data_IF_365431766541
#
_entry.id   IF_365431766541
#
_cell.length_a   1.000
_cell.length_b   1.000
_cell.length_c   1.000
_cell.angle_alpha   90.00
_cell.angle_beta   90.00
_cell.angle_gamma   90.00
#
_symmetry.space_group_name_H-M   'P 1'
#
loop_
_entity.id
_entity.type
_entity.pdbx_description
1 polymer ?
#
# COMPACT_ATOMS: atom_id res chain seq x y z
N UNK A 1 11.41 -15.33 -13.35
CA UNK A 1 11.27 -13.85 -11.86
C UNK A 1 9.54 -14.14 -12.17
N UNK A 2 9.11 -13.76 -13.26
CA UNK A 2 7.31 -12.91 -12.85
C UNK A 2 6.38 -13.77 -12.10
N UNK A 3 6.62 -15.26 -12.24
CA UNK A 3 5.63 -16.29 -11.10
C UNK A 3 5.24 -15.86 -9.36
N UNK A 4 7.25 -15.41 -8.96
CA UNK A 4 7.12 -15.39 -7.46
C UNK A 4 6.53 -13.41 -7.21
N UNK A 5 6.76 -12.84 -8.46
CA UNK A 5 6.66 -11.49 -8.44
C UNK A 5 4.80 -11.66 -7.86
N UNK A 6 4.07 -12.37 -8.96
CA UNK A 6 3.20 -11.96 -8.97
C UNK A 6 2.03 -12.94 -7.58
N UNK A 7 3.01 -14.10 -6.93
CA UNK A 7 2.41 -15.02 -5.92
C UNK A 7 2.41 -13.58 -4.59
N UNK A 8 3.97 -13.19 -4.66
CA UNK A 8 3.46 -12.18 -3.52
C UNK A 8 3.40 -11.19 -3.64
N UNK A 9 3.48 -10.58 -4.56
CA UNK A 9 1.88 -9.21 -4.99
C UNK A 9 0.42 -9.84 -5.01
N UNK A 10 0.21 -10.97 -5.01
CA UNK A 10 -1.02 -11.33 -5.09
C UNK A 10 -1.13 -11.36 -3.54
N UNK A 11 -0.28 -12.34 -3.08
CA UNK A 11 -0.72 -12.43 -1.62
C UNK A 11 -0.83 -10.81 -0.78
N UNK A 12 0.15 -9.64 -0.72
CA UNK A 12 -0.17 -8.72 -0.50
C UNK A 12 -1.68 -8.04 -0.49
N UNK A 13 -1.80 -8.07 -1.52
CA UNK A 13 -3.25 -7.77 -2.18
C UNK A 13 -4.14 -8.53 -1.60
N UNK A 14 -4.15 -9.40 -1.50
CA UNK A 14 -5.13 -10.13 -0.79
C UNK A 14 -5.01 -9.76 1.03
N UNK A 15 -4.30 -9.75 1.08
CA UNK A 15 -3.89 -9.49 2.50
C UNK A 15 -4.76 -7.47 2.81
N UNK A 16 -4.82 -6.89 1.78
CA UNK A 16 -4.89 -5.35 2.14
C UNK A 16 -6.69 -5.36 2.16
N UNK A 17 -7.33 -6.29 1.17
CA UNK A 17 -8.26 -6.67 0.95
C UNK A 17 -8.97 -6.92 2.62
N UNK A 18 -8.19 -7.98 2.96
CA UNK A 18 -8.80 -9.00 4.34
C UNK A 18 -8.91 -7.67 5.36
N UNK A 19 -7.76 -6.86 5.22
CA UNK A 19 -7.69 -5.86 6.05
C UNK A 19 -8.21 -4.76 6.36
N UNK A 20 -8.98 -4.53 4.48
CA UNK A 20 -10.41 -3.27 4.65
C UNK A 20 -11.19 -3.67 5.52
N UNK A 21 -11.66 -5.54 4.71
CA UNK A 21 -12.92 -5.97 4.83
C UNK A 21 -12.98 -6.12 6.46
N UNK A 22 -11.97 -6.62 7.17
CA UNK A 22 -11.91 -6.84 8.81
C UNK A 22 -11.87 -5.84 9.10
N UNK A 23 -11.67 -4.99 9.07
CA UNK A 23 -11.81 -3.25 9.68
C UNK A 23 -13.33 -3.07 9.55
N UNK A 24 -13.95 -3.10 8.54
CA UNK A 24 -15.28 -2.81 8.80
C UNK A 24 -15.99 -3.33 9.59
N UNK A 25 -15.67 -4.97 9.77
CA UNK A 25 -16.43 -5.93 10.47
C UNK A 25 -16.31 -5.41 12.45
N UNK A 26 -14.31 -4.88 12.59
CA UNK A 26 -14.49 -4.36 13.77
C UNK A 26 -15.33 -3.42 14.36
N UNK A 27 -15.00 -2.43 13.03
CA UNK A 27 -16.19 -1.40 13.66
C UNK A 27 -17.37 -1.69 14.03
N UNK A 28 -18.23 -2.38 13.67
CA UNK A 28 -19.78 -3.10 14.09
C UNK A 28 -19.78 -3.75 14.76
N UNK A 29 -18.51 -5.13 15.47
CA UNK A 29 -18.63 -5.49 16.73
C UNK A 29 -18.28 -4.87 18.03
N UNK A 30 -17.03 -4.07 17.60
CA UNK A 30 -16.44 -3.74 19.20
C UNK A 30 -16.27 -2.17 19.11
N UNK A 31 -15.79 -1.40 20.65
CA UNK A 31 -15.51 -0.12 20.76
C UNK A 31 -14.69 0.70 19.72
N UNK A 32 -15.17 1.45 18.95
CA UNK A 32 -14.72 2.51 18.19
C UNK A 32 -13.19 2.95 18.24
N UNK A 33 -12.46 2.75 19.41
CA UNK A 33 -11.15 2.69 19.38
C UNK A 33 -10.70 2.03 19.22
N UNK A 34 -10.91 0.78 19.81
CA UNK A 34 -10.27 -0.83 19.66
C UNK A 34 -10.18 -1.27 18.55
N UNK A 35 -11.24 -1.06 17.50
CA UNK A 35 -11.72 -1.19 16.40
C UNK A 35 -10.28 -0.86 15.52
N UNK A 36 -10.55 0.62 15.78
CA UNK A 36 -9.27 1.84 14.83
C UNK A 36 -7.87 0.60 15.31
N UNK A 37 -8.14 0.68 16.49
CA UNK A 37 -6.06 -0.05 17.11
C UNK A 37 -5.95 -1.00 16.41
N UNK A 38 -6.50 -2.20 16.39
CA UNK A 38 -6.73 -3.69 15.67
C UNK A 38 -6.26 -3.26 13.90
N UNK A 39 -7.53 -2.31 13.56
CA UNK A 39 -7.85 -1.78 11.88
C UNK A 39 -5.96 -1.02 11.88
N UNK A 40 -5.84 -0.45 12.43
CA UNK A 40 -4.21 0.16 12.46
C UNK A 40 -3.22 -0.57 12.14
N UNK A 41 -3.19 -1.90 13.02
CA UNK A 41 -2.50 -2.74 12.91
C UNK A 41 -2.62 -3.85 11.80
N UNK A 42 -3.14 -4.21 11.62
CA UNK A 42 -3.83 -4.96 10.07
C UNK A 42 -2.98 -4.40 8.81
N UNK A 43 -3.51 -2.85 8.48
CA UNK A 43 -3.30 -2.12 7.50
C UNK A 43 -1.65 -1.67 7.62
N UNK A 44 -0.91 -1.75 8.88
CA UNK A 44 0.66 -1.79 9.14
C UNK A 44 1.08 -2.67 8.61
N UNK A 45 0.74 -3.81 9.05
CA UNK A 45 1.14 -5.47 8.65
C UNK A 45 1.50 -5.58 7.05
N UNK A 46 -0.29 -5.65 6.71
CA UNK A 46 -0.30 -5.18 4.72
C UNK A 46 0.78 -4.30 4.18
N UNK A 47 1.19 -3.19 4.99
CA UNK A 47 1.95 -1.83 4.02
C UNK A 47 2.91 -2.36 4.47
N UNK A 48 3.62 -2.81 5.22
CA UNK A 48 5.14 -3.49 5.56
C UNK A 48 5.42 -4.41 4.88
N UNK A 49 4.63 -5.39 4.46
CA UNK A 49 5.01 -6.63 3.52
C UNK A 49 4.42 -6.28 2.11
N UNK A 50 3.57 -5.43 2.07
CA UNK A 50 3.57 -4.43 0.88
C UNK A 50 4.73 -3.94 0.47
N UNK A 51 5.15 -2.92 1.14
CA UNK A 51 7.06 -2.14 1.09
C UNK A 51 8.25 -3.23 0.49
N UNK A 52 8.13 -4.21 1.42
CA UNK A 52 9.13 -5.40 0.87
C UNK A 52 8.66 -5.81 -0.50
N UNK A 53 7.49 -6.29 -0.83
CA UNK A 53 7.26 -6.86 -1.92
C UNK A 53 7.31 -6.50 -3.11
N UNK A 54 6.68 -5.17 -2.96
CA UNK A 54 7.23 -3.76 -4.18
C UNK A 54 8.63 -3.98 -4.33
N UNK A 55 9.51 -3.20 -3.12
CA UNK A 55 10.50 -3.06 -3.54
C UNK A 55 11.23 -4.50 -4.02
N UNK A 56 11.26 -5.47 -4.24
CA UNK A 56 11.63 -6.62 -4.61
C UNK A 56 11.17 -6.64 -5.88
N UNK A 57 10.04 -6.54 -6.23
CA UNK A 57 9.57 -6.58 -7.48
C UNK A 57 9.99 -5.16 -8.52
N UNK A 58 10.46 -4.00 -7.96
CA UNK A 58 10.99 -2.72 -8.43
C UNK A 58 12.36 -3.46 -8.72
N UNK A 59 13.32 -4.15 -8.22
CA UNK A 59 14.93 -4.60 -8.01
C UNK A 59 14.71 -5.45 -9.27
N UNK A 60 14.06 -6.54 -8.98
CA UNK A 60 13.44 -7.69 -10.32
C UNK A 60 13.22 -6.72 -11.65
N UNK A 61 12.34 -5.78 -11.74
CA UNK A 61 12.81 -5.05 -13.26
C UNK A 61 13.39 -4.74 -13.59
N UNK A 62 14.11 -3.95 -12.69
CA UNK A 62 15.23 -3.02 -13.13
C UNK A 62 16.53 -3.68 -13.74
N UNK A 63 16.73 -5.10 -13.23
CA UNK A 63 17.84 -6.00 -13.60
C UNK A 63 17.74 -6.36 -15.28
N UNK A 64 16.67 -6.36 -15.29
CA UNK A 64 16.07 -6.90 -16.87
C UNK A 64 16.69 -5.90 -17.60
N UNK A 65 17.73 -5.51 -17.80
CA UNK A 65 18.57 -4.19 -19.01
C UNK A 65 17.82 -5.00 -20.05
N UNK A 66 17.69 -4.63 -21.25
CA UNK A 66 17.31 -4.78 -22.63
C UNK A 66 18.15 -5.35 -23.33
N UNK A 67 18.70 -6.24 -23.36
CA UNK A 67 19.78 -7.17 -24.08
C UNK A 67 18.46 -7.57 -25.43
N UNK A 68 19.41 -6.44 -26.13
CA UNK A 68 18.15 -6.67 -28.05
C UNK A 68 18.32 -5.55 -28.39
N UNK A 69 18.99 -5.17 -29.25
CA UNK A 69 18.79 -4.21 -30.15
C UNK A 69 17.12 -4.38 -30.91
N UNK A 70 15.65 -3.62 -30.39
CA UNK A 70 14.80 -3.79 -31.09
C UNK A 70 13.79 -3.79 -30.30
N UNK A 71 12.84 -3.15 -30.11
CA UNK A 71 11.38 -3.07 -29.46
C UNK A 71 11.59 -2.46 -27.57
N UNK A 72 12.22 -1.39 -27.99
CA UNK A 72 11.98 -0.14 -26.82
C UNK A 72 10.59 0.05 -26.68
N UNK A 73 10.07 -0.88 -25.99
CA UNK A 73 8.65 -0.73 -24.91
C UNK A 73 8.79 -0.41 -23.88
N UNK A 74 9.35 0.71 -23.89
CA UNK A 74 9.56 1.19 -22.04
C UNK A 74 7.98 0.81 -21.31
N UNK A 75 8.22 0.06 -20.33
CA UNK A 75 7.37 -0.56 -19.81
C UNK A 75 7.11 0.12 -18.80
N UNK A 76 5.62 0.35 -18.55
CA UNK A 76 5.65 1.57 -17.69
C UNK A 76 4.97 1.25 -16.39
N UNK A 77 5.36 -0.67 -15.91
CA UNK A 77 5.07 -1.16 -14.77
C UNK A 77 6.07 -0.86 -13.94
N UNK A 78 7.38 -0.57 -14.30
CA UNK A 78 8.05 -0.33 -13.33
C UNK A 78 7.57 1.41 -12.41
N UNK A 79 7.13 2.75 -13.24
CA UNK A 79 6.99 3.52 -12.57
C UNK A 79 5.75 3.55 -11.67
N UNK A 80 4.97 2.91 -12.35
CA UNK A 80 3.73 1.99 -10.93
C UNK A 80 4.23 1.78 -9.87
N UNK A 81 5.26 0.61 -9.77
CA UNK A 81 5.37 0.25 -9.14
C UNK A 81 6.46 1.46 -7.35
N UNK A 82 7.13 2.00 -8.59
CA UNK A 82 7.19 3.33 -7.45
C UNK A 82 6.33 4.23 -7.07
N UNK A 83 5.15 4.61 -7.62
CA UNK A 83 4.25 5.31 -7.35
C UNK A 83 3.50 4.28 -6.25
N UNK A 84 3.39 2.81 -6.21
CA UNK A 84 2.96 2.53 -5.27
C UNK A 84 3.74 2.57 -3.93
N UNK A 85 5.10 1.90 -4.32
CA UNK A 85 5.98 2.19 -3.37
C UNK A 85 5.75 3.67 -2.32
N UNK A 86 6.24 4.72 -3.17
CA UNK A 86 5.76 6.04 -2.71
C UNK A 86 4.24 6.15 -1.52
N UNK A 87 3.48 5.84 -2.23
CA UNK A 87 1.69 5.92 -1.53
C UNK A 87 1.78 4.88 -0.23
N UNK A 88 2.61 3.69 -0.74
CA UNK A 88 2.81 2.87 0.79
C UNK A 88 3.56 3.63 2.18
N UNK A 89 4.78 4.11 1.48
CA UNK A 89 5.91 4.94 2.37
C UNK A 89 4.98 5.63 2.92
N UNK A 90 4.30 6.86 2.14
CA UNK A 90 3.53 7.82 2.62
C UNK A 90 2.40 7.33 3.88
N UNK A 91 1.70 6.16 3.72
CA UNK A 91 1.07 5.75 4.61
C UNK A 91 1.07 5.27 5.74
N UNK A 92 2.57 4.67 5.77
CA UNK A 92 3.06 4.21 6.79
C UNK A 92 3.92 5.45 7.68
N UNK A 93 4.57 5.87 7.05
CA UNK A 93 5.52 6.90 7.73
C UNK A 93 4.72 8.19 7.88
N UNK A 94 3.63 8.61 7.35
CA UNK A 94 3.32 10.52 7.39
C UNK A 94 1.92 10.03 8.05
N UNK A 95 1.26 9.32 7.04
CA UNK A 95 -0.15 9.27 7.96
C UNK A 95 -0.27 8.44 9.13
N UNK A 96 0.03 7.34 9.22
CA UNK A 96 -0.52 6.48 10.10
C UNK A 96 0.17 7.23 11.63
N UNK A 97 1.10 7.89 11.37
CA UNK A 97 1.89 8.32 12.83
C UNK A 97 1.02 9.52 12.87
N UNK A 98 0.50 10.68 12.10
CA UNK A 98 -0.51 11.30 12.52
C UNK A 98 -1.80 11.28 13.27
N UNK A 99 -2.26 9.59 12.52
CA UNK A 99 -3.92 9.27 12.91
C UNK A 99 -3.51 9.20 14.33
N UNK A 100 -2.74 8.34 14.76
CA UNK A 100 -1.93 7.97 16.13
C UNK A 100 -1.70 9.05 17.01
N UNK A 101 -1.29 9.96 16.67
CA UNK A 101 -1.08 11.03 17.37
C UNK A 101 -2.96 11.74 17.57
N UNK A 102 -3.83 12.18 16.75
CA UNK A 102 -4.97 12.45 16.60
C UNK A 102 -6.11 11.93 17.35
N UNK A 103 -5.37 10.36 17.81
CA UNK A 103 -6.47 9.34 18.58
C UNK A 103 -5.57 9.15 19.92
N UNK A 104 -3.97 9.79 20.45
CA UNK A 104 -3.79 9.88 21.65
C UNK A 104 -3.98 11.18 22.39
N UNK A 105 -4.64 12.03 21.56
CA UNK A 105 -4.34 13.63 21.90
C UNK A 105 -2.98 14.18 21.79
N UNK A 106 -2.09 13.71 21.21
CA UNK A 106 -0.39 14.01 21.08
C UNK A 106 -0.26 15.50 19.90
N UNK A 107 0.92 15.71 19.99
CA UNK A 107 1.30 16.61 18.75
C UNK A 107 1.80 15.82 18.03
N UNK A 108 1.87 15.89 16.98
CA UNK A 108 2.82 15.71 15.88
C UNK A 108 3.74 16.36 15.02
N UNK A 109 4.64 17.24 14.27
CA UNK A 109 4.87 17.68 13.84
C UNK A 109 4.25 18.31 12.10
N UNK A 110 3.87 17.20 12.05
CA UNK A 110 2.89 17.23 10.52
C UNK A 110 1.60 17.85 10.60
N UNK A 111 0.96 17.34 11.93
CA UNK A 111 -0.50 17.77 12.34
C UNK A 111 -0.12 18.98 12.98
N UNK A 112 0.83 19.81 13.95
CA UNK A 112 1.30 20.57 13.86
C UNK A 112 1.30 22.20 13.00
N UNK A 113 1.79 21.62 11.48
CA UNK A 113 1.86 22.23 10.65
C UNK A 113 1.13 22.52 9.71
N UNK A 114 0.45 21.09 9.36
CA UNK A 114 -0.77 20.69 8.26
C UNK A 114 -1.86 20.94 9.54
N UNK A 115 -2.45 21.28 10.24
CA UNK A 115 -3.64 20.85 10.85
C UNK A 115 -4.42 19.90 10.51
N UNK A 116 -5.82 20.08 10.63
CA UNK A 116 -6.93 19.18 10.12
C UNK A 116 -7.44 18.15 11.08
N UNK A 117 -8.97 17.81 10.52
CA UNK A 117 -9.69 17.25 11.54
C UNK A 117 -9.18 15.43 11.02
N UNK A 118 -9.44 14.66 12.40
CA UNK A 118 -8.93 12.92 12.61
C UNK A 118 -9.80 12.46 11.10
N UNK A 119 -11.00 13.08 11.19
CA UNK A 119 -11.66 12.64 9.96
C UNK A 119 -11.02 12.72 8.35
N UNK A 120 -10.08 13.87 8.47
CA UNK A 120 -9.84 14.47 7.13
C UNK A 120 -7.81 13.15 6.65
N UNK A 121 -7.59 13.29 7.75
CA UNK A 121 -6.34 12.28 8.09
C UNK A 121 -6.67 11.18 7.86
N UNK A 122 -7.59 10.77 8.46
CA UNK A 122 -7.90 8.77 8.36
C UNK A 122 -8.47 8.90 7.06
N UNK A 123 -9.86 9.23 6.20
CA UNK A 123 -10.30 9.54 5.11
C UNK A 123 -9.28 9.48 3.76
N UNK A 124 -8.50 10.29 4.02
CA UNK A 124 -7.12 10.61 3.12
C UNK A 124 -6.25 9.48 2.82
N UNK A 125 -5.95 8.54 4.23
CA UNK A 125 -5.01 7.28 4.29
C UNK A 125 -6.13 6.09 3.85
N UNK A 126 -7.33 6.02 3.73
CA UNK A 126 -8.13 4.97 3.13
C UNK A 126 -8.13 4.82 1.64
N UNK A 127 -8.42 6.46 1.18
CA UNK A 127 -8.00 6.85 -0.35
C UNK A 127 -7.06 6.48 -0.94
N UNK A 128 -6.09 6.74 -0.36
CA UNK A 128 -4.00 6.08 -0.52
C UNK A 128 -4.23 4.54 -0.45
N UNK A 129 -4.61 4.11 0.29
CA UNK A 129 -5.14 2.90 0.47
C UNK A 129 -5.85 1.76 -0.51
N UNK A 130 -7.20 2.35 -1.31
CA UNK A 130 -8.18 1.92 -2.04
C UNK A 130 -7.11 2.27 -3.79
N UNK A 131 -6.32 3.34 -3.73
CA UNK A 131 -5.59 3.75 -5.18
C UNK A 131 -4.50 2.56 -5.40
N UNK A 132 -3.15 2.44 -3.70
CA UNK A 132 -2.68 1.32 -3.70
C UNK A 132 -3.10 0.22 -4.46
N UNK A 133 -4.36 -0.28 -4.05
CA UNK A 133 -5.26 -1.65 -4.41
C UNK A 133 -5.11 -1.98 -5.23
N UNK A 134 -6.08 -0.66 -6.35
CA UNK A 134 -6.10 -0.45 -7.54
C UNK A 134 -4.59 -0.79 -8.63
N UNK A 135 -3.66 -0.12 -8.37
CA UNK A 135 -2.17 -0.24 -9.24
C UNK A 135 -1.90 -1.43 -8.99
N UNK A 136 -2.07 -1.73 -7.83
CA UNK A 136 -1.80 -3.65 -6.98
C UNK A 136 -2.06 -4.29 -8.11
N UNK A 137 -3.43 -4.35 -8.11
CA UNK A 137 -4.58 -5.29 -9.03
C UNK A 137 -3.80 -5.32 -10.45
N UNK A 138 -3.50 -4.09 -10.86
CA UNK A 138 -3.33 -3.58 -12.53
C UNK A 138 -2.22 -4.23 -12.62
N UNK A 139 -1.18 -4.05 -12.06
CA UNK A 139 0.07 -4.27 -12.05
C UNK A 139 0.26 -6.12 -11.74
N UNK A 140 -0.77 -6.91 -11.15
CA UNK A 140 -1.23 -8.37 -10.79
C UNK A 140 -1.27 -8.56 -12.19
N UNK A 141 -2.46 -8.36 -12.48
CA UNK A 141 -2.72 -9.02 -13.87
C UNK A 141 -2.13 -8.67 -15.26
N UNK A 142 -1.09 -7.64 -15.05
CA UNK A 142 0.18 -7.43 -16.13
C UNK A 142 0.94 -8.63 -15.96
N UNK A 143 1.44 -8.75 -14.54
CA UNK A 143 1.91 -10.20 -14.56
C UNK A 143 1.64 -11.15 -14.98
N UNK A 144 0.20 -11.62 -14.36
CA UNK A 144 -0.39 -12.93 -15.17
C UNK A 144 -0.54 -13.00 -16.92
N UNK A 145 -1.03 -11.81 -17.19
CA UNK A 145 -0.91 -11.72 -18.71
C UNK A 145 0.10 -11.87 -19.52
N UNK A 146 1.94 -11.33 -19.04
CA UNK A 146 2.81 -12.01 -19.52
C UNK A 146 2.93 -13.27 -19.99
N UNK A 147 2.67 -14.35 -18.99
CA UNK A 147 2.89 -15.50 -18.74
C UNK A 147 2.33 -16.56 -19.91
N UNK A 148 1.29 -15.86 -20.19
CA UNK A 148 0.73 -16.95 -21.76
C UNK A 148 1.39 -16.12 -22.90
#
# INVERSE_FOLDING_TARGET
MNRLTALLAGTWLGMQITAAYAAGILFERIGRQEAGDIAGLLFATANYFGLAVWLLAWFAAKSRRPHGFGRNERSIAPKFIAVLLLLLAANQFLLAPVIAAHKAGTSNWLLSLAGGSFGIWHGTSSMIYLVCGLIGAGLLLRYLSFNR
#
